data_IF_872254655088
#
_entry.id   IF_872254655088
#
_cell.length_a   1.000
_cell.length_b   1.000
_cell.length_c   1.000
_cell.angle_alpha   90.00
_cell.angle_beta   90.00
_cell.angle_gamma   90.00
#
_symmetry.space_group_name_H-M   'P 1'
#
loop_
_entity.id
_entity.type
_entity.pdbx_description
1 polymer ?
#
# COMPACT_ATOMS: atom_id res chain seq x y z
N UNK A 1 -4.07 -31.28 43.07
CA UNK A 1 -4.12 -30.14 42.67
C UNK A 1 -2.85 -29.58 41.87
N UNK A 2 -3.32 -29.40 40.45
CA UNK A 2 -1.88 -29.13 39.72
C UNK A 2 -1.97 -27.48 39.47
N UNK A 3 -0.86 -27.49 39.93
CA UNK A 3 -0.90 -25.48 39.53
C UNK A 3 -0.29 -25.13 38.38
N UNK A 4 -0.80 -24.49 37.71
CA UNK A 4 -0.76 -24.28 36.25
C UNK A 4 0.74 -23.60 36.57
N UNK A 5 1.77 -23.95 35.97
CA UNK A 5 3.63 -23.29 36.27
C UNK A 5 3.21 -21.81 35.20
N UNK A 6 3.54 -20.64 35.95
CA UNK A 6 3.66 -19.76 35.57
C UNK A 6 4.53 -19.74 33.97
N UNK A 7 5.05 -20.88 33.66
CA UNK A 7 5.79 -21.04 32.49
C UNK A 7 5.12 -21.24 31.47
N UNK A 8 3.52 -21.51 31.45
CA UNK A 8 2.44 -20.86 30.10
C UNK A 8 1.64 -20.45 29.91
N UNK A 9 2.33 -19.30 30.70
CA UNK A 9 1.18 -17.74 30.40
C UNK A 9 1.69 -17.35 28.97
N UNK A 10 1.04 -17.68 27.70
CA UNK A 10 1.66 -17.20 26.50
C UNK A 10 1.42 -15.46 26.29
N UNK A 11 2.25 -15.31 25.93
CA UNK A 11 2.58 -13.48 25.90
C UNK A 11 1.79 -13.19 25.19
N UNK A 12 1.45 -14.38 23.74
CA UNK A 12 1.26 -13.54 22.60
C UNK A 12 -0.59 -12.98 23.13
N UNK A 13 -1.05 -11.67 21.76
CA UNK A 13 -1.75 -11.04 21.93
C UNK A 13 -2.60 -11.11 20.22
N UNK A 14 -3.10 -12.49 19.93
CA UNK A 14 -4.13 -12.43 18.78
C UNK A 14 -4.97 -11.71 18.13
N UNK A 15 -5.88 -10.85 19.47
CA UNK A 15 -6.98 -9.66 19.32
C UNK A 15 -6.69 -8.53 18.97
N UNK A 16 -4.92 -8.36 19.54
CA UNK A 16 -4.39 -6.77 19.03
C UNK A 16 -3.42 -7.05 18.21
N UNK A 17 -3.22 -8.32 17.48
CA UNK A 17 -2.48 -7.86 15.80
C UNK A 17 -3.69 -8.13 15.38
N UNK A 18 -4.53 -8.90 15.64
CA UNK A 18 -5.80 -8.73 14.42
C UNK A 18 -6.40 -7.27 14.47
N UNK A 19 -6.54 -6.78 15.29
CA UNK A 19 -7.13 -4.80 15.08
C UNK A 19 -6.02 -4.35 14.13
N UNK A 20 -4.93 -4.28 14.31
CA UNK A 20 -3.41 -3.44 14.06
C UNK A 20 -4.12 -3.69 12.52
N UNK A 21 -4.29 -5.04 12.07
CA UNK A 21 -3.97 -5.38 11.05
C UNK A 21 -5.68 -4.89 10.21
N UNK A 22 -6.44 -4.70 11.33
CA UNK A 22 -7.61 -4.23 10.16
C UNK A 22 -7.91 -2.69 10.26
N UNK A 23 -6.82 -1.92 11.02
CA UNK A 23 -6.12 -1.03 11.03
C UNK A 23 -5.82 -0.22 9.73
N UNK A 24 -4.81 -1.48 8.88
CA UNK A 24 -3.40 -1.32 8.18
C UNK A 24 -4.84 -1.47 6.83
N UNK A 25 -5.55 -2.69 6.92
CA UNK A 25 -6.68 -2.62 5.50
C UNK A 25 -7.58 -1.48 5.77
N UNK A 26 -7.90 -0.85 6.44
CA UNK A 26 -9.02 -0.05 6.46
C UNK A 26 -7.88 1.29 5.84
N UNK A 27 -6.70 1.56 5.93
CA UNK A 27 -5.74 2.46 4.96
C UNK A 27 -5.25 2.28 3.72
N UNK A 28 -5.15 0.88 3.40
CA UNK A 28 -4.87 0.62 2.23
C UNK A 28 -6.09 0.55 1.30
N UNK A 29 -7.43 0.27 2.07
CA UNK A 29 -8.71 0.89 1.21
C UNK A 29 -8.57 2.17 0.87
N UNK A 30 -8.21 2.96 1.45
CA UNK A 30 -8.11 4.57 1.07
C UNK A 30 -6.95 4.50 0.51
N UNK A 31 -6.05 4.04 0.67
CA UNK A 31 -4.99 4.43 -0.55
C UNK A 31 -5.46 3.75 -1.83
N UNK A 32 -6.23 2.93 -2.00
CA UNK A 32 -7.05 2.39 -3.47
C UNK A 32 -7.88 3.25 -3.94
N UNK A 33 -8.53 4.12 -2.89
CA UNK A 33 -9.84 4.88 -3.69
C UNK A 33 -8.91 6.20 -3.96
N UNK A 34 -7.79 6.69 -3.03
CA UNK A 34 -7.25 8.02 -3.41
C UNK A 34 -6.39 7.39 -5.00
N UNK A 35 -5.65 6.58 -4.89
CA UNK A 35 -5.17 5.68 -6.01
C UNK A 35 -6.02 5.80 -7.44
N UNK A 36 -7.52 6.09 -7.26
CA UNK A 36 -7.99 5.51 -8.31
C UNK A 36 -8.45 7.00 -8.71
N UNK A 37 -8.63 7.78 -7.72
CA UNK A 37 -8.96 9.39 -7.88
C UNK A 37 -7.62 9.85 -8.80
N UNK A 38 -6.18 9.29 -8.47
CA UNK A 38 -5.27 9.89 -8.97
C UNK A 38 -4.75 9.41 -10.03
N UNK A 39 -5.68 8.32 -10.60
CA UNK A 39 -5.52 7.59 -12.10
C UNK A 39 -6.60 8.80 -12.47
N UNK A 40 -8.30 8.70 -12.60
CA UNK A 40 -9.27 9.82 -12.94
C UNK A 40 -8.83 11.09 -13.29
N UNK A 41 -7.64 11.41 -12.38
CA UNK A 41 -7.69 12.96 -12.91
C UNK A 41 -6.43 12.92 -13.72
N UNK A 42 -6.08 12.04 -13.64
CA UNK A 42 -4.33 12.19 -14.92
C UNK A 42 -3.33 13.08 -14.16
N UNK A 43 -3.00 12.34 -12.52
CA UNK A 43 -2.60 13.22 -11.61
C UNK A 43 -0.98 12.28 -11.95
N UNK A 44 -1.14 11.05 -12.05
CA UNK A 44 -0.28 10.08 -11.80
C UNK A 44 1.47 10.54 -12.18
N UNK A 45 1.65 11.46 -12.99
CA UNK A 45 2.98 12.16 -13.50
C UNK A 45 3.54 13.16 -13.05
N UNK A 46 2.46 13.90 -12.06
CA UNK A 46 2.62 15.20 -11.79
C UNK A 46 4.16 15.53 -10.58
N UNK A 47 4.51 14.35 -10.39
CA UNK A 47 5.81 14.19 -9.13
C UNK A 47 6.80 14.06 -10.07
N UNK A 48 7.81 14.43 -10.56
CA UNK A 48 8.32 13.66 -11.47
C UNK A 48 9.94 13.24 -10.76
N UNK A 49 10.20 13.73 -9.56
CA UNK A 49 11.03 12.92 -8.97
C UNK A 49 10.73 12.07 -7.95
N UNK A 50 11.48 10.90 -7.94
CA UNK A 50 11.35 10.09 -6.51
C UNK A 50 12.38 10.49 -5.66
N UNK A 51 11.40 11.01 -4.39
CA UNK A 51 12.16 11.35 -3.19
C UNK A 51 11.44 10.75 -2.00
N UNK A 52 11.74 9.90 -1.66
CA UNK A 52 11.24 8.93 -0.49
C UNK A 52 10.93 9.78 0.96
N UNK A 53 12.38 10.57 1.10
CA UNK A 53 12.29 11.14 2.22
C UNK A 53 11.73 12.58 2.19
N UNK A 54 12.76 13.05 1.90
CA UNK A 54 12.35 14.66 1.61
C UNK A 54 11.06 15.44 0.97
N UNK A 55 10.19 14.20 0.28
CA UNK A 55 9.18 14.93 -0.06
C UNK A 55 7.76 14.18 0.59
N UNK A 56 8.13 14.33 1.81
CA UNK A 56 6.91 14.31 3.13
C UNK A 56 6.79 15.49 2.81
N UNK A 57 7.29 16.68 2.98
CA UNK A 57 7.12 17.93 3.15
C UNK A 57 6.91 18.57 1.60
N UNK A 58 5.43 19.26 0.95
CA UNK A 58 4.92 19.82 -0.39
C UNK A 58 5.73 20.80 -0.20
N UNK A 59 6.14 21.45 -1.59
CA UNK A 59 6.27 22.58 -2.00
C UNK A 59 6.13 23.52 -1.15
N UNK A 60 6.18 24.98 -0.55
CA UNK A 60 5.66 25.57 0.49
C UNK A 60 5.94 26.96 -0.05
N UNK A 61 6.83 27.42 -1.12
CA UNK A 61 7.23 28.70 -1.03
C UNK A 61 6.68 28.72 -2.60
N UNK A 62 6.31 29.93 -3.76
CA UNK A 62 6.05 29.99 -4.54
C UNK A 62 7.45 29.85 -5.73
N UNK A 63 8.37 29.92 -5.54
CA UNK A 63 10.03 29.29 -5.64
C UNK A 63 9.68 28.31 -6.19
N UNK A 64 9.63 27.37 -4.96
CA UNK A 64 9.70 25.57 -5.10
C UNK A 64 8.38 25.06 -6.04
N UNK A 65 7.47 25.82 -5.60
CA UNK A 65 6.07 25.70 -6.90
C UNK A 65 6.28 25.75 -8.03
N UNK A 66 7.09 26.68 -8.19
CA UNK A 66 7.62 26.88 -9.56
C UNK A 66 8.30 26.19 -10.36
N UNK A 67 9.27 25.80 -9.21
CA UNK A 67 10.18 24.42 -9.93
C UNK A 67 9.48 23.30 -10.13
N UNK A 68 9.17 23.24 -9.18
CA UNK A 68 8.15 21.52 -9.48
C UNK A 68 7.38 21.81 -10.94
N UNK A 69 6.35 22.52 -11.30
CA UNK A 69 5.96 22.72 -12.15
C UNK A 69 6.43 22.95 -13.84
N UNK A 70 7.94 23.94 -13.35
CA UNK A 70 8.14 23.59 -14.77
C UNK A 70 9.55 22.19 -14.64
N UNK A 71 9.19 21.77 -13.52
CA UNK A 71 10.34 20.15 -14.46
C UNK A 71 9.04 19.07 -15.01
N UNK A 72 7.85 19.50 -14.22
CA UNK A 72 6.39 19.13 -15.40
C UNK A 72 6.01 19.92 -16.79
N UNK A 73 6.12 20.82 -17.05
CA UNK A 73 6.38 21.13 -18.55
C UNK A 73 7.30 20.52 -19.47
N UNK A 74 8.75 19.50 -19.17
CA UNK A 74 9.60 18.96 -19.49
C UNK A 74 8.84 17.41 -19.88
N UNK A 75 7.76 16.69 -19.34
CA UNK A 75 7.42 15.91 -19.71
C UNK A 75 6.50 15.44 -20.61
N UNK A 76 6.10 14.01 -21.46
CA UNK A 76 5.43 14.05 -22.46
C UNK A 76 3.99 14.34 -22.05
N UNK A 77 3.10 14.37 -21.20
CA UNK A 77 2.11 14.76 -20.63
C UNK A 77 1.19 16.20 -20.75
N UNK A 78 2.68 16.83 -20.67
CA UNK A 78 2.22 18.43 -20.27
C UNK A 78 2.17 18.86 -21.61
N UNK A 79 2.92 18.15 -22.88
CA UNK A 79 3.21 18.42 -24.11
C UNK A 79 1.79 18.33 -24.88
N UNK A 80 0.84 17.11 -24.53
CA UNK A 80 0.26 15.84 -25.28
C UNK A 80 -1.04 16.92 -24.63
N UNK A 81 -1.46 16.63 -23.18
CA UNK A 81 -2.82 17.12 -22.85
C UNK A 81 -2.51 18.47 -21.64
N UNK A 82 -1.67 18.76 -21.72
CA UNK A 82 -2.03 20.04 -20.49
C UNK A 82 -0.91 21.24 -20.65
N UNK A 83 -0.75 21.51 -22.14
CA UNK A 83 -0.03 22.67 -22.43
C UNK A 83 0.01 23.99 -22.33
N UNK A 84 -1.27 24.19 -21.72
CA UNK A 84 -1.94 25.75 -21.37
C UNK A 84 -2.31 25.82 -19.86
N UNK A 85 -1.90 24.49 -18.85
CA UNK A 85 -1.87 24.42 -17.82
C UNK A 85 -1.45 25.38 -16.82
N UNK A 86 -2.29 26.22 -16.04
CA UNK A 86 -1.64 27.17 -15.03
C UNK A 86 -0.96 26.50 -13.88
N UNK A 87 -0.43 27.04 -12.82
CA UNK A 87 0.14 26.82 -11.68
C UNK A 87 -0.74 26.61 -10.71
N UNK A 88 -1.97 26.97 -10.59
CA UNK A 88 -3.30 26.43 -10.26
C UNK A 88 -3.37 24.73 -10.44
N UNK A 89 -3.51 25.21 -11.73
CA UNK A 89 -3.95 23.36 -12.09
C UNK A 89 -3.07 22.21 -11.48
N UNK A 90 -1.95 22.84 -11.89
CA UNK A 90 -0.98 22.11 -11.71
C UNK A 90 -1.02 21.29 -10.41
N UNK A 91 -1.16 22.50 -9.65
CA UNK A 91 -1.45 22.42 -8.01
C UNK A 91 -2.49 21.37 -7.26
N UNK A 92 -3.29 21.28 -8.48
CA UNK A 92 -5.06 20.24 -7.89
C UNK A 92 -4.09 19.03 -8.33
N UNK A 93 -3.14 18.47 -9.75
CA UNK A 93 -3.09 17.14 -10.16
C UNK A 93 -2.12 17.34 -9.03
N UNK A 94 -0.90 17.82 -8.82
CA UNK A 94 0.25 17.32 -7.62
C UNK A 94 -0.46 17.01 -5.79
N UNK A 95 -2.05 17.50 -6.22
CA UNK A 95 -2.45 17.26 -4.93
C UNK A 95 -2.42 15.70 -4.44
N UNK A 96 -3.14 14.94 -5.48
CA UNK A 96 -3.63 14.25 -5.51
C UNK A 96 -2.45 12.79 -5.43
N UNK A 97 -1.64 13.12 -6.57
CA UNK A 97 -0.19 12.36 -6.47
C UNK A 97 0.40 12.46 -5.11
N UNK A 98 0.88 13.78 -4.39
CA UNK A 98 1.42 14.02 -3.32
C UNK A 98 0.33 13.21 -1.73
N UNK A 99 -0.99 13.35 -2.06
CA UNK A 99 -1.51 12.15 -1.01
C UNK A 99 -1.39 10.76 -1.43
N UNK A 100 -1.70 10.87 -2.57
CA UNK A 100 -1.16 9.20 -2.55
C UNK A 100 -0.01 8.33 -2.36
N UNK A 101 1.64 9.32 -2.74
CA UNK A 101 2.40 9.16 -1.54
C UNK A 101 2.68 9.62 -0.42
N UNK A 102 2.25 10.22 0.30
CA UNK A 102 1.84 10.40 1.42
C UNK A 102 1.65 9.20 2.26
N UNK A 103 0.15 8.93 1.59
CA UNK A 103 -0.59 7.92 2.32
C UNK A 103 0.35 6.60 2.18
N UNK A 104 0.88 6.69 0.96
CA UNK A 104 1.97 4.83 1.24
C UNK A 104 3.02 4.77 2.04
N UNK A 105 3.26 5.97 2.24
CA UNK A 105 4.47 6.23 3.48
C UNK A 105 4.12 6.26 5.15
N UNK A 106 2.68 6.78 4.80
CA UNK A 106 2.06 6.45 6.30
C UNK A 106 1.63 5.24 6.55
N UNK A 107 1.42 3.77 5.56
CA UNK A 107 0.63 2.62 5.99
C UNK A 107 1.96 2.19 5.80
N UNK A 108 3.31 2.15 5.48
CA UNK A 108 4.73 1.87 5.82
C UNK A 108 4.89 1.50 7.19
N UNK A 109 5.04 2.85 6.89
CA UNK A 109 5.02 3.00 8.98
C UNK A 109 4.11 2.58 10.09
N UNK A 110 3.05 2.59 9.46
CA UNK A 110 1.84 1.76 10.47
C UNK A 110 1.53 0.68 10.82
N UNK A 111 2.33 -0.40 9.59
CA UNK A 111 2.40 -1.53 9.23
C UNK A 111 4.32 -2.11 10.31
N UNK A 112 5.26 -0.97 9.20
CA UNK A 112 6.69 -1.63 10.44
C UNK A 112 6.70 -1.73 11.70
N UNK A 113 6.02 0.02 12.44
CA UNK A 113 6.45 0.13 13.65
C UNK A 113 5.53 -0.62 14.53
N UNK A 114 4.33 -0.85 14.25
CA UNK A 114 4.15 -2.05 15.44
C UNK A 114 4.08 -3.74 14.82
N UNK A 115 4.47 -4.01 13.70
CA UNK A 115 5.56 -5.22 13.84
C UNK A 115 6.61 -5.04 14.38
N UNK A 116 7.43 -4.47 14.40
CA UNK A 116 8.56 -3.87 15.18
C UNK A 116 8.62 -4.45 16.69
N UNK A 117 7.53 -3.66 17.08
CA UNK A 117 7.15 -3.50 18.33
C UNK A 117 6.60 -4.81 18.76
N UNK A 118 5.46 -5.37 18.35
CA UNK A 118 4.60 -6.66 18.30
C UNK A 118 6.10 -7.98 18.19
N UNK A 119 6.67 -7.96 17.54
CA UNK A 119 7.97 -8.84 17.63
C UNK A 119 8.95 -8.83 18.85
N UNK A 120 9.52 -7.36 19.22
CA UNK A 120 10.12 -7.21 20.63
C UNK A 120 9.63 -7.56 22.09
N UNK A 121 8.52 -7.48 21.73
CA UNK A 121 7.58 -7.82 23.20
C UNK A 121 7.01 -9.16 22.46
N UNK A 122 7.48 -10.11 22.06
CA UNK A 122 6.92 -11.66 21.55
C UNK A 122 5.20 -11.00 21.74
N UNK A 123 4.58 -10.54 21.22
CA UNK A 123 3.23 -10.38 21.16
C UNK A 123 2.35 -11.08 19.99
N UNK A 124 3.43 -11.51 18.88
CA UNK A 124 3.10 -12.45 17.36
C UNK A 124 2.69 -13.75 17.67
N UNK A 125 1.84 -14.24 17.63
CA UNK A 125 1.19 -15.98 18.22
C UNK A 125 2.05 -16.59 16.73
N UNK A 126 2.75 -18.17 17.28
CA UNK A 126 3.45 -18.47 16.96
C UNK A 126 2.90 -19.46 15.63
N UNK A 127 3.81 -19.08 14.07
CA UNK A 127 3.12 -19.36 13.00
C UNK A 127 2.84 -18.42 12.24
N UNK A 128 2.82 -17.01 12.77
CA UNK A 128 2.23 -15.91 11.86
C UNK A 128 3.12 -14.89 11.66
N UNK A 129 4.37 -14.96 11.98
CA UNK A 129 5.63 -13.54 12.21
C UNK A 129 6.75 -14.07 10.85
N UNK A 130 6.68 -15.24 10.13
CA UNK A 130 6.49 -15.15 8.48
C UNK A 130 5.90 -14.75 7.30
N UNK A 131 4.45 -14.68 7.88
CA UNK A 131 3.10 -14.18 6.97
C UNK A 131 3.15 -12.73 7.54
N UNK A 132 3.44 -12.18 8.92
CA UNK A 132 3.74 -10.49 8.87
C UNK A 132 4.52 -9.88 7.89
N UNK A 133 6.31 -10.72 8.07
CA UNK A 133 7.28 -10.46 7.60
C UNK A 133 6.95 -10.23 5.44
N UNK A 134 6.67 -11.30 5.33
CA UNK A 134 5.91 -11.32 4.06
C UNK A 134 5.07 -10.38 3.43
N UNK A 135 4.08 -10.09 4.35
CA UNK A 135 3.29 -8.93 4.30
C UNK A 135 4.03 -7.73 4.39
N UNK A 136 5.00 -7.23 5.48
CA UNK A 136 6.13 -6.33 4.78
C UNK A 136 6.53 -6.35 3.70
N UNK A 137 7.63 -7.59 3.49
CA UNK A 137 7.93 -7.35 2.39
C UNK A 137 7.32 -7.12 0.86
N UNK A 138 5.88 -7.40 0.93
CA UNK A 138 5.19 -7.33 -0.55
C UNK A 138 4.48 -5.54 -0.33
N UNK A 139 4.84 -5.08 0.77
CA UNK A 139 4.40 -3.51 1.04
C UNK A 139 5.90 -2.83 0.34
N UNK A 140 6.89 -3.50 0.72
CA UNK A 140 8.21 -3.16 -0.22
C UNK A 140 7.81 -2.91 -1.71
N UNK A 141 7.39 -4.20 -2.00
CA UNK A 141 7.79 -4.51 -3.31
C UNK A 141 6.22 -3.70 -4.17
N UNK A 142 5.21 -3.49 -3.49
CA UNK A 142 4.27 -2.82 -3.88
C UNK A 142 4.67 -0.89 -3.90
N UNK A 143 5.56 -0.22 -3.29
CA UNK A 143 6.01 0.63 -3.73
C UNK A 143 7.26 0.77 -4.72
N UNK A 144 7.93 -0.27 -5.03
CA UNK A 144 8.83 -0.27 -5.91
C UNK A 144 8.11 -0.49 -7.12
N UNK A 145 6.89 -1.13 -7.34
CA UNK A 145 6.00 -1.22 -8.94
C UNK A 145 5.29 -0.02 -8.90
N UNK A 146 4.91 1.29 -7.52
CA UNK A 146 4.29 2.25 -7.98
C UNK A 146 5.93 3.23 -8.36
N UNK A 147 6.87 3.15 -8.04
CA UNK A 147 7.96 3.80 -8.45
C UNK A 147 8.27 3.64 -10.18
N UNK A 148 8.16 2.02 -10.58
CA UNK A 148 8.45 1.62 -11.56
C UNK A 148 7.33 2.07 -12.99
N UNK A 149 6.09 1.78 -12.41
CA UNK A 149 4.68 2.70 -13.01
C UNK A 149 5.33 4.62 -13.31
N UNK A 150 5.64 5.26 -12.65
CA UNK A 150 6.17 6.70 -12.63
C UNK A 150 7.01 6.57 -13.57
N UNK A 151 8.06 6.26 -13.28
CA UNK A 151 9.59 6.14 -13.73
C UNK A 151 9.47 6.04 -15.39
N UNK A 152 8.66 4.82 -16.08
CA UNK A 152 8.29 4.80 -17.26
C UNK A 152 7.67 5.78 -17.87
N UNK A 153 6.41 6.21 -16.97
CA UNK A 153 5.29 6.99 -18.09
C UNK A 153 6.75 8.45 -17.83
N UNK A 154 7.51 8.99 -17.46
CA UNK A 154 8.25 10.28 -17.61
C UNK A 154 9.11 10.01 -19.06
N UNK A 155 9.68 9.15 -19.54
CA UNK A 155 10.84 8.91 -20.99
C UNK A 155 9.80 8.68 -21.87
N UNK A 156 9.07 7.86 -22.01
CA UNK A 156 8.84 6.95 -23.58
C UNK A 156 6.97 7.02 -23.14
N UNK A 157 6.41 7.61 -23.36
CA UNK A 157 4.48 7.32 -22.63
C UNK A 157 4.16 9.20 -22.38
N UNK A 158 3.20 9.09 -22.40
CA UNK A 158 2.27 10.42 -22.80
C UNK A 158 1.10 9.91 -21.29
N UNK A 159 1.42 8.68 -20.85
CA UNK A 159 0.71 8.47 -19.37
C UNK A 159 1.09 6.98 -18.61
N UNK A 160 0.70 6.30 -17.69
CA UNK A 160 0.87 5.24 -16.86
C UNK A 160 0.30 3.96 -17.90
N UNK A 161 1.32 3.13 -18.38
CA UNK A 161 1.06 2.04 -18.99
C UNK A 161 -0.28 1.47 -17.89
N UNK A 162 -1.47 1.00 -18.77
CA UNK A 162 -2.39 0.25 -17.83
C UNK A 162 -2.19 -1.41 -17.63
N UNK A 163 -1.46 -1.96 -18.04
CA UNK A 163 -1.01 -3.20 -17.60
C UNK A 163 -0.03 -2.87 -16.18
N UNK A 164 0.84 -1.84 -16.07
CA UNK A 164 1.72 -1.58 -14.94
C UNK A 164 0.60 -1.04 -13.94
N UNK A 165 -0.23 -0.77 -14.24
CA UNK A 165 -1.63 -0.20 -13.50
C UNK A 165 -2.27 -1.22 -12.79
N UNK A 166 -2.46 -2.27 -13.76
CA UNK A 166 -3.07 -3.32 -13.58
C UNK A 166 -2.22 -4.64 -12.17
N UNK A 167 -1.01 -4.22 -12.74
CA UNK A 167 0.24 -5.04 -11.90
C UNK A 167 -0.12 -4.41 -10.28
N UNK A 168 0.07 -3.13 -10.19
CA UNK A 168 0.33 -2.78 -8.85
C UNK A 168 -0.97 -2.62 -8.42
N UNK A 169 -2.69 -2.30 -8.91
CA UNK A 169 -3.99 -2.77 -8.32
C UNK A 169 -3.70 -4.07 -7.54
N UNK A 170 -3.71 -4.72 -8.83
CA UNK A 170 -3.49 -6.51 -8.03
C UNK A 170 -2.71 -7.12 -7.17
N UNK A 171 -1.50 -6.79 -6.94
CA UNK A 171 -0.42 -6.57 -5.73
C UNK A 171 -1.30 -5.64 -4.53
N UNK A 172 -2.07 -4.48 -4.59
CA UNK A 172 -2.39 -4.29 -3.36
C UNK A 172 -3.47 -4.87 -3.25
N UNK A 173 -4.56 -5.43 -3.80
CA UNK A 173 -5.50 -5.67 -3.31
C UNK A 173 -5.09 -7.75 -2.71
N UNK A 174 -3.85 -8.16 -3.64
CA UNK A 174 -3.64 -9.06 -2.90
C UNK A 174 -3.09 -8.91 -1.15
N UNK A 175 -2.11 -8.03 -1.37
CA UNK A 175 -2.04 -7.23 0.38
C UNK A 175 -3.15 -7.14 0.79
N UNK A 176 -4.07 -6.45 0.51
CA UNK A 176 -5.41 -6.44 1.51
C UNK A 176 -6.00 -7.93 1.66
N UNK A 177 -6.37 -8.66 0.88
CA UNK A 177 -6.48 -9.99 1.11
C UNK A 177 -5.51 -10.59 1.84
N UNK A 178 -4.65 -10.43 1.92
CA UNK A 178 -3.46 -11.20 3.02
C UNK A 178 -3.97 -10.90 4.12
N UNK A 179 -3.32 -9.91 4.52
CA UNK A 179 -3.93 -8.82 5.74
C UNK A 179 -5.18 -9.04 6.40
N UNK A 180 -6.67 -8.85 6.08
CA UNK A 180 -7.70 -9.13 5.94
C UNK A 180 -8.05 -10.61 6.22
N UNK A 181 -7.43 -12.02 5.30
CA UNK A 181 -7.24 -13.05 5.86
C UNK A 181 -6.49 -13.64 7.67
N UNK A 182 -5.34 -12.91 7.47
CA UNK A 182 -4.42 -12.72 8.58
C UNK A 182 -4.91 -12.79 9.93
N UNK A 183 -5.57 -11.14 9.81
CA UNK A 183 -6.80 -10.78 10.65
C UNK A 183 -7.64 -11.70 11.18
N UNK A 184 -8.29 -12.34 9.98
CA UNK A 184 -9.69 -13.53 10.83
C UNK A 184 -9.05 -14.65 11.20
N UNK A 185 -7.78 -15.06 10.62
CA UNK A 185 -6.93 -16.10 11.10
C UNK A 185 -6.92 -15.80 13.14
N UNK A 186 -6.56 -14.46 13.21
CA UNK A 186 -5.96 -14.56 14.27
C UNK A 186 -7.05 -14.11 15.41
N UNK A 187 -8.14 -13.16 14.85
CA UNK A 187 -9.22 -13.72 15.56
C UNK A 187 -10.05 -15.20 15.89
N UNK A 188 -10.04 -15.91 15.22
CA UNK A 188 -10.78 -17.38 15.03
C UNK A 188 -9.43 -18.11 16.31
N UNK A 189 -8.13 -17.92 16.38
CA UNK A 189 -7.36 -17.92 17.27
C UNK A 189 -7.22 -17.64 18.64
N UNK A 190 -8.01 -15.96 18.30
CA UNK A 190 -8.45 -15.46 19.76
C UNK A 190 -9.34 -16.58 20.39
N UNK A 191 -10.76 -16.80 20.16
CA UNK A 191 -12.00 -17.45 20.12
C UNK A 191 -11.61 -19.18 20.49
N UNK A 192 -10.52 -19.38 19.65
CA UNK A 192 -10.02 -20.43 19.96
C UNK A 192 -9.10 -20.76 19.57
N UNK A 193 -7.85 -20.94 20.90
CA UNK A 193 -6.68 -21.57 20.96
C UNK A 193 -6.10 -22.55 20.14
N UNK A 194 -6.70 -23.31 19.98
CA UNK A 194 -6.47 -24.87 18.71
C UNK A 194 -6.77 -24.61 17.45
N UNK A 195 -7.44 -23.43 17.12
CA UNK A 195 -7.65 -22.69 15.75
C UNK A 195 -6.44 -23.14 15.13
N UNK A 196 -6.92 -23.98 13.56
CA UNK A 196 -5.83 -23.85 13.02
C UNK A 196 -6.20 -22.77 11.69
N UNK A 197 -4.97 -22.40 10.68
CA UNK A 197 -4.97 -21.56 9.59
C UNK A 197 -5.58 -21.70 8.67
N UNK A 198 -6.92 -21.19 7.93
CA UNK A 198 -7.67 -21.16 7.41
C UNK A 198 -6.59 -21.29 5.80
N UNK A 199 -7.39 -22.56 5.50
CA UNK A 199 -6.93 -23.32 3.98
C UNK A 199 -7.98 -22.60 2.94
N UNK A 200 -7.22 -22.19 1.26
CA UNK A 200 -7.37 -21.66 0.14
C UNK A 200 -8.27 -23.27 -0.52
N UNK A 201 -9.22 -23.26 -0.71
CA UNK A 201 -9.98 -23.61 -1.43
C UNK A 201 -10.07 -23.99 -2.89
N UNK A 202 -10.23 -24.88 -3.50
CA UNK A 202 -9.99 -25.16 -5.35
C UNK A 202 -10.44 -24.66 -5.63
N UNK A 203 -12.41 -24.28 -5.41
CA UNK A 203 -13.47 -23.00 -6.28
C UNK A 203 -12.70 -21.54 -5.79
N UNK A 204 -11.83 -21.46 -4.33
CA UNK A 204 -11.58 -19.75 -4.46
C UNK A 204 -10.66 -19.94 -4.94
N UNK A 205 -9.51 -20.49 -5.04
CA UNK A 205 -8.42 -20.29 -6.14
C UNK A 205 -8.76 -20.09 -7.77
N UNK A 206 -10.00 -20.85 -8.11
CA UNK A 206 -10.28 -20.69 -9.68
C UNK A 206 -11.18 -18.93 -9.61
N UNK A 207 -11.82 -19.23 -8.56
CA UNK A 207 -12.35 -17.86 -8.61
C UNK A 207 -11.41 -16.39 -8.29
N UNK A 208 -10.29 -16.42 -7.93
CA UNK A 208 -9.63 -15.34 -8.00
C UNK A 208 -8.24 -15.69 -8.89
N UNK A 209 -8.03 -16.53 -9.31
CA UNK A 209 -7.81 -16.69 -10.98
C UNK A 209 -8.56 -16.00 -11.92
N UNK A 210 -9.79 -16.12 -12.26
CA UNK A 210 -10.85 -15.75 -12.89
C UNK A 210 -10.80 -14.00 -13.10
N UNK A 211 -10.84 -14.10 -11.42
CA UNK A 211 -10.97 -12.35 -10.81
C UNK A 211 -9.88 -11.55 -11.27
N UNK A 212 -8.42 -12.37 -11.54
CA UNK A 212 -6.75 -11.70 -11.38
C UNK A 212 -7.08 -11.40 -13.01
N UNK A 213 -7.57 -12.65 -13.90
CA UNK A 213 -7.92 -12.32 -15.32
C UNK A 213 -8.55 -11.15 -15.85
N UNK A 214 -10.06 -11.24 -15.48
CA UNK A 214 -10.89 -9.99 -15.52
C UNK A 214 -10.06 -8.76 -14.89
N UNK A 215 -9.28 -8.40 -13.97
CA UNK A 215 -8.34 -7.02 -13.93
C UNK A 215 -7.37 -6.60 -14.87
N UNK A 216 -6.66 -8.00 -15.37
CA UNK A 216 -5.44 -7.63 -16.61
C UNK A 216 -5.72 -7.72 -17.27
N UNK A 217 -7.14 -7.88 -17.93
CA UNK A 217 -7.73 -7.55 -19.51
C UNK A 217 -9.18 -7.16 -19.74
#
# INVERSE_FOLDING_TARGET
MLQPSAAFMSTARPALVARWLWVVAALILAMVVVGGITRLTESGLSITQWKPISGIVPPLTTAQWQAEFDGYKHIPEYAAFNRDMTLSGFKAIFFWEYLHRLLGRVIGLAFAAPLLWFAVRRRIPVGYGWRLVALLALGGLQGAIGWWMVASGLTQRTDVSHIRLAVHLMTALFILAGIAWTALDLQALERNRLATPARLRGVAVVALGLLALQIMF
#
